data_IF_872962960105
#
_entry.id   IF_872962960105
#
_cell.length_a   1.000
_cell.length_b   1.000
_cell.length_c   1.000
_cell.angle_alpha   90.00
_cell.angle_beta   90.00
_cell.angle_gamma   90.00
#
_symmetry.space_group_name_H-M   'P 1'
#
loop_
_entity.id
_entity.type
_entity.pdbx_description
1 polymer ?
#
# COMPACT_ATOMS: atom_id res chain seq x y z
N UNK A 1 5.08 2.77 -7.20
CA UNK A 1 5.05 1.53 -7.05
C UNK A 1 6.79 1.30 -7.41
N UNK A 2 7.14 1.10 -8.57
CA UNK A 2 8.19 1.43 -8.94
C UNK A 2 9.04 2.18 -8.98
N UNK A 3 8.80 3.64 -9.08
CA UNK A 3 9.47 4.48 -8.73
C UNK A 3 10.35 5.13 -7.83
N UNK A 4 9.19 3.99 -6.18
CA UNK A 4 9.54 4.20 -4.79
C UNK A 4 10.25 2.85 -4.14
N UNK A 5 10.74 1.86 -5.25
CA UNK A 5 11.39 0.98 -4.99
C UNK A 5 10.38 -0.50 -4.28
N UNK A 6 9.26 0.03 -4.37
CA UNK A 6 8.63 -1.16 -3.23
C UNK A 6 8.65 -2.46 -2.92
N UNK A 7 8.71 -2.93 -4.72
CA UNK A 7 9.37 -4.44 -5.10
C UNK A 7 10.50 -5.33 -4.42
N UNK A 8 11.58 -4.23 -3.42
CA UNK A 8 12.76 -4.70 -2.93
C UNK A 8 12.63 -5.19 -2.13
N UNK A 9 10.28 -4.64 -0.96
CA UNK A 9 10.68 -5.14 0.10
C UNK A 9 9.64 -5.80 0.13
N UNK A 10 8.60 -5.59 -1.21
CA UNK A 10 7.16 -6.45 -1.09
C UNK A 10 7.30 -7.39 -2.26
N UNK A 11 7.13 -8.53 -2.14
CA UNK A 11 6.89 -9.60 -3.26
C UNK A 11 4.97 -9.23 -3.68
N UNK A 12 4.99 -9.35 -4.92
CA UNK A 12 3.73 -9.83 -5.40
C UNK A 12 3.48 -11.30 -6.15
N UNK A 13 4.12 -12.04 -5.27
CA UNK A 13 4.13 -13.75 -5.47
C UNK A 13 3.99 -14.48 -4.36
N UNK A 14 2.50 -15.14 -4.54
CA UNK A 14 2.33 -16.27 -3.17
C UNK A 14 2.44 -18.12 -3.37
N UNK A 15 3.65 -18.17 -2.49
CA UNK A 15 4.14 -19.72 -2.62
C UNK A 15 2.66 -20.67 -2.19
N UNK A 16 3.10 -21.94 -2.81
CA UNK A 16 2.40 -22.83 -2.09
C UNK A 16 2.98 -23.51 -0.36
N UNK A 17 2.92 -22.33 -0.19
CA UNK A 17 3.52 -22.94 1.10
C UNK A 17 2.53 -22.64 2.39
N UNK A 18 2.37 -23.32 3.20
CA UNK A 18 1.62 -23.07 4.61
C UNK A 18 1.64 -21.84 5.11
N UNK A 19 2.75 -21.30 5.45
CA UNK A 19 3.57 -19.92 5.93
C UNK A 19 2.65 -18.57 5.21
N UNK A 20 2.42 -18.92 3.95
CA UNK A 20 2.12 -18.15 2.83
C UNK A 20 0.40 -17.69 2.32
N UNK A 21 -0.25 -18.54 3.60
CA UNK A 21 -1.68 -18.60 3.04
C UNK A 21 -2.27 -17.38 3.68
N UNK A 22 -1.71 -16.93 4.36
CA UNK A 22 -2.51 -15.44 5.10
C UNK A 22 -2.38 -14.43 3.75
N UNK A 23 -1.46 -14.92 2.60
CA UNK A 23 -1.37 -13.65 2.36
C UNK A 23 -2.35 -13.99 0.67
N UNK A 24 -2.65 -15.02 0.14
CA UNK A 24 -3.71 -15.51 -0.93
C UNK A 24 -3.78 -16.85 -0.97
N UNK A 25 -4.33 -17.14 -2.18
CA UNK A 25 -3.69 -18.21 -3.01
C UNK A 25 -2.56 -18.35 -3.33
N UNK A 26 -2.08 -19.58 -3.62
CA UNK A 26 -0.76 -19.68 -4.62
C UNK A 26 -1.24 -19.03 -5.87
N UNK A 27 0.14 -18.14 -6.12
CA UNK A 27 -0.24 -17.06 -7.52
C UNK A 27 0.14 -18.31 -8.76
N UNK A 28 -0.13 -18.04 -9.99
CA UNK A 28 -0.37 -18.69 -11.27
C UNK A 28 -0.01 -18.13 -11.92
N UNK A 29 0.19 -18.45 -13.46
CA UNK A 29 1.04 -18.08 -14.32
C UNK A 29 -0.11 -16.76 -14.91
N UNK A 30 -1.21 -17.08 -15.10
CA UNK A 30 -2.23 -15.94 -15.32
C UNK A 30 -2.41 -14.81 -14.86
N UNK A 31 -2.00 -14.83 -13.56
CA UNK A 31 -2.33 -13.84 -12.69
C UNK A 31 -1.18 -12.77 -12.94
N UNK A 32 0.10 -12.66 -13.87
CA UNK A 32 0.97 -11.88 -14.41
C UNK A 32 0.43 -11.61 -15.81
N UNK A 33 -0.39 -12.50 -16.49
CA UNK A 33 -0.78 -11.93 -17.95
C UNK A 33 -0.74 -10.83 -18.21
N UNK A 34 -0.99 -9.77 -17.39
CA UNK A 34 -0.64 -8.40 -17.76
C UNK A 34 0.37 -7.49 -17.52
N UNK A 35 1.45 -7.79 -16.62
CA UNK A 35 2.39 -7.38 -16.17
C UNK A 35 3.30 -7.74 -17.02
N UNK A 36 4.19 -6.50 -17.37
CA UNK A 36 5.28 -6.14 -18.18
C UNK A 36 6.50 -5.38 -18.00
N UNK A 37 7.29 -5.43 -16.94
CA UNK A 37 8.05 -7.01 -16.57
C UNK A 37 6.76 -7.31 -15.29
N UNK A 38 6.50 -8.52 -14.81
CA UNK A 38 5.78 -9.08 -13.93
C UNK A 38 6.72 -8.44 -12.42
N UNK A 39 5.43 -8.31 -11.68
CA UNK A 39 6.52 -7.85 -10.66
C UNK A 39 6.40 -8.95 -9.07
N UNK A 40 7.24 -10.05 -9.37
CA UNK A 40 6.68 -11.27 -8.23
C UNK A 40 7.46 -10.67 -6.99
N UNK A 41 8.71 -10.24 -7.23
CA UNK A 41 9.83 -9.68 -5.87
C UNK A 41 10.75 -10.90 -5.83
N UNK A 42 11.66 -10.53 -5.01
CA UNK A 42 12.73 -11.40 -4.75
C UNK A 42 12.97 -11.33 -2.88
N UNK A 43 12.68 -10.66 -2.14
CA UNK A 43 12.71 -10.66 -0.78
C UNK A 43 11.26 -10.05 -0.01
N UNK A 44 11.14 -10.41 0.64
CA UNK A 44 10.07 -10.25 1.75
C UNK A 44 10.37 -9.59 3.23
N UNK A 45 11.00 -8.27 3.01
CA UNK A 45 11.17 -7.55 4.57
C UNK A 45 9.69 -6.83 4.77
N UNK A 46 8.64 -6.68 3.80
CA UNK A 46 7.67 -6.67 4.43
C UNK A 46 6.64 -7.76 3.73
N UNK A 47 5.15 -8.02 4.21
CA UNK A 47 3.94 -8.60 3.51
C UNK A 47 3.87 -8.60 2.02
N UNK A 48 3.78 -9.66 1.64
CA UNK A 48 3.51 -10.21 0.06
C UNK A 48 2.24 -9.12 -0.53
N UNK A 49 1.97 -8.71 -1.49
CA UNK A 49 1.43 -7.87 -1.75
C UNK A 49 0.16 -8.14 -2.84
N UNK A 50 0.34 -9.51 -3.03
CA UNK A 50 -0.79 -9.60 -4.50
C UNK A 50 -2.19 -10.25 -4.05
N UNK A 51 -2.71 -10.06 -2.71
CA UNK A 51 -4.21 -10.15 -2.55
C UNK A 51 -4.37 -9.01 -1.71
N UNK A 52 -3.39 -7.82 -1.69
CA UNK A 52 -3.22 -6.64 -0.52
C UNK A 52 -4.91 -6.28 -0.47
N UNK A 53 -5.56 -5.68 -1.15
CA UNK A 53 -7.06 -4.98 -1.58
C UNK A 53 -8.09 -6.40 -0.47
N UNK A 54 -7.96 -7.06 -0.85
CA UNK A 54 -8.59 -8.15 0.25
C UNK A 54 -8.65 -8.03 1.79
N UNK A 55 -7.36 -7.84 1.93
CA UNK A 55 -6.81 -8.08 3.26
C UNK A 55 -6.65 -6.97 3.91
N UNK A 56 -6.49 -5.81 3.11
CA UNK A 56 -6.93 -4.47 3.72
C UNK A 56 -7.50 -3.48 2.51
N UNK A 57 -8.48 -3.70 2.07
CA UNK A 57 -9.64 -2.68 1.18
C UNK A 57 -9.65 -1.07 2.22
N UNK A 58 -8.95 -0.65 2.66
CA UNK A 58 -9.30 0.49 3.47
C UNK A 58 -8.40 1.50 2.66
N UNK A 59 -8.81 2.49 1.58
CA UNK A 59 -7.88 3.31 1.23
C UNK A 59 -6.85 4.18 2.59
N UNK A 60 -8.03 5.03 3.44
CA UNK A 60 -7.43 5.38 4.37
C UNK A 60 -6.06 4.74 4.93
N UNK A 61 -6.28 4.03 5.56
CA UNK A 61 -5.33 2.76 6.27
C UNK A 61 -3.98 3.20 5.13
N UNK A 62 -4.52 3.43 4.04
CA UNK A 62 -3.06 3.14 3.28
C UNK A 62 -2.30 4.40 2.95
N UNK A 63 -3.13 5.29 3.14
CA UNK A 63 -2.55 6.49 3.22
C UNK A 63 -2.31 7.02 4.38
N UNK A 64 -2.43 6.64 5.69
CA UNK A 64 -2.38 6.49 6.88
C UNK A 64 -0.39 6.18 6.66
N UNK A 65 -0.97 4.85 6.25
CA UNK A 65 0.64 3.50 6.06
C UNK A 65 1.50 4.92 5.67
N UNK A 66 1.07 4.53 4.07
CA UNK A 66 2.22 6.06 3.17
C UNK A 66 2.87 6.48 3.66
N UNK A 67 1.96 7.61 4.61
CA UNK A 67 2.80 8.82 5.22
C UNK A 67 3.09 8.46 6.54
N UNK A 68 3.13 7.28 7.38
CA UNK A 68 3.94 7.25 8.32
C UNK A 68 3.59 5.97 8.49
N UNK A 69 4.34 4.32 8.29
CA UNK A 69 4.45 3.03 8.79
C UNK A 69 3.65 2.81 10.32
N UNK A 70 4.36 3.78 10.88
CA UNK A 70 4.35 3.43 12.16
C UNK A 70 3.21 3.69 13.02
N UNK A 71 2.30 4.33 12.58
CA UNK A 71 0.89 5.51 12.72
C UNK A 71 -0.04 4.22 13.31
N UNK A 72 0.27 3.46 11.74
CA UNK A 72 -0.91 2.10 12.23
C UNK A 72 -0.48 0.30 11.97
N UNK A 73 1.07 0.53 12.36
CA UNK A 73 1.61 -0.45 12.73
C UNK A 73 3.08 0.06 13.34
N UNK A 74 2.87 -0.46 14.70
CA UNK A 74 4.04 0.53 15.24
C UNK A 74 5.41 0.06 15.39
N UNK A 75 5.40 -1.41 15.23
CA UNK A 75 6.60 -1.73 14.69
C UNK A 75 6.94 -1.89 13.37
N UNK A 76 6.60 -1.65 12.47
CA UNK A 76 7.17 -1.44 10.92
C UNK A 76 8.73 -0.72 10.91
N UNK A 77 8.81 -1.53 9.94
CA UNK A 77 10.66 -1.29 9.32
C UNK A 77 10.09 -0.94 8.31
N UNK A 78 8.82 -0.63 7.31
CA UNK A 78 8.68 0.24 6.23
C UNK A 78 9.15 2.14 6.50
N UNK A 79 9.68 2.40 5.51
CA UNK A 79 10.12 4.25 5.64
C UNK A 79 9.01 4.48 5.41
N UNK A 80 8.92 5.69 5.91
CA UNK A 80 7.75 6.89 5.09
C UNK A 80 7.77 7.51 4.00
N UNK A 81 6.96 7.84 3.30
CA UNK A 81 6.64 8.27 2.21
C UNK A 81 5.98 9.87 2.28
N UNK A 82 6.57 10.48 3.12
CA UNK A 82 5.98 11.68 3.52
C UNK A 82 6.17 12.85 1.99
N UNK A 83 6.66 12.92 1.03
CA UNK A 83 6.84 13.78 -0.20
C UNK A 83 5.26 13.28 -1.05
N UNK A 84 4.57 12.33 -0.53
CA UNK A 84 3.38 11.92 -1.54
C UNK A 84 2.44 13.00 -0.49
N UNK A 85 2.78 13.87 0.33
CA UNK A 85 1.78 14.42 1.13
C UNK A 85 1.93 15.77 1.32
N UNK A 86 1.34 16.49 1.49
CA UNK A 86 1.31 18.25 1.91
C UNK A 86 0.20 18.72 3.09
N UNK A 87 1.27 19.77 4.11
CA UNK A 87 0.69 20.12 5.14
C UNK A 87 -0.59 21.53 4.54
N UNK A 88 -1.51 21.63 4.92
CA UNK A 88 -1.84 23.25 4.66
C UNK A 88 -2.90 23.52 5.55
N UNK A 89 -3.21 25.24 5.73
CA UNK A 89 -4.36 25.27 6.75
C UNK A 89 -5.66 24.93 6.69
N UNK A 90 -6.21 24.83 5.36
CA UNK A 90 -7.45 23.89 5.22
C UNK A 90 -7.80 23.53 3.61
N UNK A 91 -8.68 22.32 3.62
CA UNK A 91 -8.34 21.70 2.55
C UNK A 91 -9.23 22.39 1.56
N UNK A 92 -9.00 22.13 0.47
CA UNK A 92 -9.18 22.70 -0.79
C UNK A 92 -10.54 21.69 -1.38
N UNK A 93 -11.34 21.97 -2.47
CA UNK A 93 -12.07 21.26 -3.29
C UNK A 93 -11.38 20.24 -3.89
N UNK A 94 -11.68 18.73 -3.41
CA UNK A 94 -10.55 17.57 -3.99
C UNK A 94 -9.63 17.19 -3.82
N UNK A 95 -9.26 17.97 -2.97
CA UNK A 95 -7.96 17.64 -1.34
C UNK A 95 -8.84 15.87 -1.30
N UNK A 96 -7.46 15.35 -0.54
CA UNK A 96 -8.13 13.88 0.20
C UNK A 96 -7.11 14.40 1.49
N UNK A 97 -7.85 14.68 2.52
CA UNK A 97 -7.62 14.56 3.50
C UNK A 97 -7.68 13.26 4.70
N UNK A 98 -6.29 13.15 5.24
CA UNK A 98 -5.76 12.05 5.62
C UNK A 98 -5.63 12.00 7.21
N UNK A 99 -6.62 11.63 8.39
CA UNK A 99 -6.55 11.20 8.98
C UNK A 99 -5.31 10.79 10.19
N UNK A 100 -4.54 11.23 10.41
CA UNK A 100 -3.35 10.58 11.13
C UNK A 100 -3.64 10.67 12.47
N UNK A 101 -3.04 10.10 13.11
CA UNK A 101 -2.85 10.66 14.95
C UNK A 101 -2.44 11.27 14.88
N UNK A 102 -2.90 12.40 16.17
CA UNK A 102 -2.33 13.54 16.40
C UNK A 102 -0.68 13.79 16.77
N UNK A 103 -0.10 12.70 17.26
CA UNK A 103 1.15 12.10 17.54
C UNK A 103 1.96 12.42 16.38
N UNK A 104 1.89 11.83 15.08
CA UNK A 104 1.85 12.14 13.63
C UNK A 104 1.37 13.03 12.91
N UNK A 105 0.48 13.40 13.44
CA UNK A 105 -0.06 14.47 12.09
C UNK A 105 0.25 15.99 12.14
N UNK A 106 -0.42 16.59 11.48
CA UNK A 106 0.46 18.06 11.15
C UNK A 106 -0.15 19.09 12.74
N UNK A 107 0.65 20.35 12.38
CA UNK A 107 0.45 20.97 13.50
C UNK A 107 -0.96 21.44 13.81
N UNK A 108 -1.56 21.65 15.11
CA UNK A 108 -3.01 22.16 15.27
C UNK A 108 -3.48 22.76 14.50
N UNK A 109 -5.00 22.97 13.88
CA UNK A 109 -5.61 23.31 12.63
C UNK A 109 -4.85 23.32 11.75
N UNK A 110 -4.04 22.57 11.22
CA UNK A 110 -3.74 22.23 9.84
C UNK A 110 -4.20 20.87 9.24
N UNK A 111 -4.29 20.72 7.92
CA UNK A 111 -4.77 19.52 7.94
C UNK A 111 -3.41 18.75 6.71
N UNK A 112 -3.67 17.65 7.05
CA UNK A 112 -2.43 16.26 5.48
C UNK A 112 -3.64 16.09 4.54
N UNK A 113 -2.98 16.41 3.66
CA UNK A 113 -3.59 16.51 1.99
C UNK A 113 -2.50 15.35 1.62
N UNK A 114 -3.62 14.21 0.88
CA UNK A 114 -2.35 13.51 -0.15
C UNK A 114 -2.51 13.93 -1.40
N UNK A 115 -1.04 13.91 -1.73
CA UNK A 115 -0.87 14.58 -3.71
C UNK A 115 -1.72 13.29 -4.29
N UNK A 116 -1.65 13.73 -5.56
CA UNK A 116 -1.86 12.78 -6.60
C UNK A 116 -1.56 11.74 -6.66
N UNK A 117 0.19 11.78 -6.26
CA UNK A 117 1.33 10.56 -6.42
C UNK A 117 0.72 9.39 -4.91
N UNK A 118 0.48 9.63 -4.37
CA UNK A 118 -0.68 8.92 -2.81
C UNK A 118 -1.51 8.32 -3.61
N UNK A 119 -1.86 8.43 -3.89
CA UNK A 119 -3.66 8.30 -4.39
C UNK A 119 -3.98 7.18 -5.81
N UNK A 120 -3.13 7.64 -6.57
CA UNK A 120 -2.71 6.45 -7.67
C UNK A 120 -1.69 5.99 -7.25
N UNK A 121 -0.99 5.77 -5.92
CA UNK A 121 -0.61 4.33 -5.48
C UNK A 121 -1.07 3.50 -4.38
N UNK A 122 -2.14 4.26 -3.85
CA UNK A 122 -2.97 3.35 -3.07
C UNK A 122 -4.22 2.83 -4.28
N UNK A 123 -4.69 3.49 -5.31
CA UNK A 123 -5.23 2.89 -6.23
C UNK A 123 -4.82 1.81 -7.03
N UNK A 124 -3.56 1.72 -7.63
CA UNK A 124 -2.70 0.27 -7.88
C UNK A 124 -2.64 -0.85 -6.73
N UNK A 125 -2.58 -0.26 -5.29
CA UNK A 125 -2.47 -0.89 -4.42
C UNK A 125 -3.84 -1.60 -4.11
N UNK A 126 -5.33 -1.19 -4.31
CA UNK A 126 -6.27 -1.57 -4.14
C UNK A 126 -6.69 -2.48 -5.56
N UNK A 127 -6.06 -2.18 -6.69
CA UNK A 127 -5.72 -3.23 -7.96
C UNK A 127 -5.28 -5.10 -7.52
N UNK A 128 -4.60 -4.77 -6.35
CA UNK A 128 -3.75 -6.00 -6.22
C UNK A 128 -5.18 -7.11 -5.19
N UNK A 129 -6.01 -7.63 -6.04
CA UNK A 129 -7.11 -8.31 -5.98
C UNK A 129 -6.67 -9.71 -6.48
N UNK A 130 -6.28 -10.95 -6.02
CA UNK A 130 -6.35 -11.90 -6.70
C UNK A 130 -7.61 -12.68 -7.52
N UNK A 131 -8.23 -13.17 -8.48
CA UNK A 131 -9.50 -13.19 -8.94
C UNK A 131 -9.20 -15.08 -7.95
N UNK A 132 -10.71 -14.91 -7.62
CA UNK A 132 -11.23 -16.11 -7.70
C UNK A 132 -11.17 -17.26 -9.10
N UNK A 133 -10.25 -18.27 -8.56
CA UNK A 133 -9.71 -19.38 -9.74
C UNK A 133 -10.96 -20.62 -9.28
N UNK A 134 -12.26 -20.80 -10.39
CA UNK A 134 -12.77 -21.88 -10.29
C UNK A 134 -11.76 -23.06 -10.13
N UNK A 135 -12.18 -24.51 -9.24
CA UNK A 135 -11.44 -25.32 -9.74
C UNK A 135 -11.84 -25.80 -10.71
#
# INVERSE_FOLDING_TARGET
YLKEGCGYCHTQFVRDLPMDKPYGRPSVAGDYAREQPPLLGTQRTGPDLSNVAERQPSDIWHLIHLYNPRAVVPQSVMPGYPWFFEIKDKAAKGDVTVPVPPEFGPPEGQVLVARREARDLVKYLLTLRQPQVTP
#
